data_IF_514153587284
#
_entry.id   IF_514153587284
#
_cell.length_a   1.000
_cell.length_b   1.000
_cell.length_c   1.000
_cell.angle_alpha   90.00
_cell.angle_beta   90.00
_cell.angle_gamma   90.00
#
_symmetry.space_group_name_H-M   'P 1'
#
loop_
_entity.id
_entity.type
_entity.pdbx_description
1 polymer ?
#
# COMPACT_ATOMS: atom_id res chain seq x y z
N UNK A 1 -49.57 11.57 57.63
CA UNK A 1 -48.85 11.29 55.92
C UNK A 1 -47.88 11.89 55.12
N UNK A 2 -47.37 12.79 55.87
CA UNK A 2 -46.49 13.75 55.01
C UNK A 2 -45.15 13.85 54.97
N UNK A 3 -44.94 13.15 56.82
CA UNK A 3 -43.46 12.61 56.97
C UNK A 3 -43.12 11.59 55.98
N UNK A 4 -43.65 10.47 55.78
CA UNK A 4 -43.38 9.27 55.19
C UNK A 4 -42.88 9.54 53.53
N UNK A 5 -43.25 10.69 52.92
CA UNK A 5 -43.03 10.89 51.46
C UNK A 5 -41.39 11.40 51.50
N UNK A 6 -41.27 12.48 52.77
CA UNK A 6 -40.00 12.76 52.90
C UNK A 6 -38.80 12.52 52.85
N UNK A 7 -39.33 11.13 53.65
CA UNK A 7 -38.19 10.16 54.30
C UNK A 7 -37.81 9.37 52.47
N UNK A 8 -38.63 8.99 52.17
CA UNK A 8 -38.79 8.34 50.93
C UNK A 8 -37.80 8.93 50.08
N UNK A 9 -38.14 10.13 49.62
CA UNK A 9 -37.64 11.07 48.62
C UNK A 9 -35.91 11.45 48.64
N UNK A 10 -35.90 11.42 50.00
CA UNK A 10 -34.13 11.39 50.28
C UNK A 10 -33.37 10.18 50.24
N UNK A 11 -34.25 9.02 50.61
CA UNK A 11 -33.58 7.87 50.58
C UNK A 11 -33.75 7.59 48.78
N UNK A 12 -34.00 8.04 48.34
CA UNK A 12 -34.27 7.94 46.65
C UNK A 12 -33.12 9.27 46.24
N UNK A 13 -32.96 9.97 46.65
CA UNK A 13 -32.31 10.45 46.03
C UNK A 13 -30.52 10.23 46.17
N UNK A 14 -30.24 9.97 47.89
CA UNK A 14 -29.23 9.37 48.18
C UNK A 14 -28.82 8.24 47.40
N UNK A 15 -29.82 7.40 46.71
CA UNK A 15 -29.35 5.96 46.03
C UNK A 15 -28.95 6.31 44.81
N UNK A 16 -29.90 7.57 44.22
CA UNK A 16 -29.48 8.02 42.94
C UNK A 16 -27.72 8.73 42.88
N UNK A 17 -27.19 9.53 44.19
CA UNK A 17 -25.97 9.90 43.97
C UNK A 17 -25.14 8.43 44.20
N UNK A 18 -25.44 7.97 45.20
CA UNK A 18 -24.51 6.29 45.02
C UNK A 18 -24.36 6.13 43.69
N UNK A 19 -25.37 5.93 43.09
CA UNK A 19 -25.48 5.33 41.50
C UNK A 19 -24.28 5.91 40.78
N UNK A 20 -24.76 7.26 40.65
CA UNK A 20 -23.47 8.52 39.68
C UNK A 20 -22.77 8.49 39.84
N UNK A 21 -22.16 8.44 41.82
CA UNK A 21 -20.71 8.37 42.40
C UNK A 21 -19.83 6.69 41.35
N UNK A 22 -21.05 5.48 41.78
CA UNK A 22 -20.13 4.19 41.26
C UNK A 22 -20.27 4.67 39.75
N UNK A 23 -20.76 4.92 38.94
CA UNK A 23 -20.64 5.20 37.29
C UNK A 23 -19.32 5.86 37.33
N UNK A 24 -19.00 7.25 37.87
CA UNK A 24 -17.78 7.94 37.81
C UNK A 24 -16.87 7.13 38.25
N UNK A 25 -16.54 6.73 39.33
CA UNK A 25 -15.31 5.68 39.55
C UNK A 25 -15.21 5.12 38.70
N UNK A 26 -16.27 3.91 38.10
CA UNK A 26 -16.10 3.27 37.34
C UNK A 26 -15.50 3.66 35.68
N UNK A 27 -15.81 4.98 35.21
CA UNK A 27 -15.54 5.44 34.10
C UNK A 27 -13.94 6.28 34.49
N UNK A 28 -13.65 6.94 35.49
CA UNK A 28 -12.22 7.12 36.25
C UNK A 28 -11.25 5.63 36.15
N UNK A 29 -11.83 4.48 36.38
CA UNK A 29 -10.44 3.55 36.34
C UNK A 29 -10.49 3.34 34.91
N UNK A 30 -11.75 3.01 34.02
CA UNK A 30 -11.56 2.83 32.74
C UNK A 30 -10.93 3.97 31.83
N UNK A 31 -10.99 5.01 32.28
CA UNK A 31 -9.91 6.12 31.55
C UNK A 31 -8.41 6.27 32.38
N UNK A 32 -8.40 5.80 33.22
CA UNK A 32 -6.71 5.23 34.26
C UNK A 32 -6.25 3.92 33.26
N UNK A 33 -7.08 3.10 32.92
CA UNK A 33 -6.38 1.86 32.43
C UNK A 33 -6.05 2.27 30.79
N UNK A 34 -6.61 3.34 30.11
CA UNK A 34 -6.56 3.65 28.88
C UNK A 34 -5.48 4.56 28.88
N UNK A 35 -5.03 5.16 29.89
CA UNK A 35 -3.82 5.80 29.57
C UNK A 35 -2.46 5.36 29.49
N UNK A 36 -2.32 3.79 29.72
CA UNK A 36 -1.20 2.95 29.45
C UNK A 36 -0.92 2.66 28.27
N UNK A 37 0.45 3.49 27.75
CA UNK A 37 0.38 3.95 26.39
C UNK A 37 0.68 1.89 25.77
N UNK A 38 -0.41 2.06 25.05
CA UNK A 38 -0.98 1.03 24.25
C UNK A 38 -0.04 0.26 23.31
N UNK A 39 0.84 0.99 22.95
CA UNK A 39 2.21 0.71 21.97
C UNK A 39 3.29 0.57 22.83
N UNK A 40 3.36 0.46 23.92
CA UNK A 40 4.96 0.52 25.21
C UNK A 40 5.88 -0.96 24.76
N UNK A 41 5.23 -2.08 23.92
CA UNK A 41 5.79 -3.01 24.01
C UNK A 41 5.99 -3.37 22.61
N UNK A 42 5.51 -2.42 21.74
CA UNK A 42 6.27 -2.10 20.46
C UNK A 42 7.10 -0.92 19.93
N UNK A 43 8.33 -1.49 19.03
CA UNK A 43 9.03 -0.43 18.92
C UNK A 43 9.18 0.18 17.13
N UNK A 44 9.01 1.39 16.56
CA UNK A 44 9.61 2.05 15.26
C UNK A 44 11.12 1.99 15.19
N UNK A 45 11.94 1.09 15.07
CA UNK A 45 13.44 0.92 14.89
C UNK A 45 13.59 2.50 14.09
N UNK A 46 14.29 3.59 14.88
CA UNK A 46 15.11 4.95 14.06
C UNK A 46 16.28 4.88 14.28
N UNK A 47 16.99 4.84 12.68
CA UNK A 47 18.53 4.77 12.48
C UNK A 47 18.73 5.93 12.29
N UNK A 48 20.01 6.27 13.50
CA UNK A 48 20.38 7.62 13.70
C UNK A 48 21.81 7.49 12.76
N UNK A 49 21.58 8.86 11.99
CA UNK A 49 23.03 8.88 10.86
C UNK A 49 23.06 10.23 10.23
N UNK A 50 24.13 10.05 9.10
CA UNK A 50 24.12 11.41 8.08
C UNK A 50 23.35 11.12 6.73
N UNK A 51 22.69 9.83 6.84
CA UNK A 51 21.89 9.11 5.63
C UNK A 51 20.84 10.34 5.17
N UNK A 52 20.82 11.32 5.31
CA UNK A 52 20.06 12.86 4.89
C UNK A 52 18.78 12.54 4.57
N UNK A 53 18.15 11.22 4.77
CA UNK A 53 16.50 10.73 4.56
C UNK A 53 16.16 10.97 6.04
N UNK A 54 14.79 11.22 6.32
CA UNK A 54 13.67 10.81 7.34
C UNK A 54 14.09 9.52 7.74
N UNK A 55 13.92 9.23 9.15
CA UNK A 55 14.85 7.75 9.96
C UNK A 55 13.97 7.08 8.97
N UNK A 56 12.91 6.58 8.92
CA UNK A 56 11.79 5.51 8.26
C UNK A 56 12.07 4.95 6.30
N UNK A 57 12.40 5.84 5.70
CA UNK A 57 12.64 5.99 4.60
C UNK A 57 14.00 5.38 4.24
N UNK A 58 14.82 5.42 5.45
CA UNK A 58 16.42 4.41 5.52
C UNK A 58 16.13 3.09 4.82
N UNK A 59 14.94 2.78 5.51
CA UNK A 59 14.72 0.90 5.29
C UNK A 59 14.35 0.97 3.55
N UNK A 60 13.71 1.71 2.95
CA UNK A 60 13.73 1.18 1.45
C UNK A 60 15.29 1.35 0.83
N UNK A 61 16.18 1.91 1.37
CA UNK A 61 17.19 1.41 0.64
C UNK A 61 18.12 0.07 0.92
N UNK A 62 17.28 -0.82 1.84
CA UNK A 62 17.90 -2.12 1.62
C UNK A 62 17.28 -2.74 0.49
N UNK A 63 16.51 -2.02 -0.25
CA UNK A 63 15.94 -2.69 -1.58
C UNK A 63 16.65 -1.76 -2.83
N UNK A 64 16.78 -0.79 -2.56
CA UNK A 64 17.31 0.09 -3.45
C UNK A 64 18.37 -0.07 -3.55
N UNK A 65 19.49 -0.14 -2.62
CA UNK A 65 20.59 -0.22 -2.61
C UNK A 65 21.29 -2.15 -2.21
N UNK A 66 21.28 -2.85 -2.79
CA UNK A 66 21.20 -4.09 -2.71
C UNK A 66 22.55 -4.04 -2.57
N UNK A 67 24.05 -4.06 -2.85
CA UNK A 67 24.93 -3.96 -3.10
C UNK A 67 25.74 -3.13 -1.58
N UNK A 68 25.20 -2.59 -1.15
CA UNK A 68 25.23 -1.55 0.03
C UNK A 68 25.70 -2.67 1.64
N UNK A 69 26.44 -3.61 1.67
CA UNK A 69 26.41 -4.27 2.53
C UNK A 69 26.67 -3.39 4.22
N UNK A 70 27.70 -2.68 4.02
CA UNK A 70 27.69 -1.76 5.04
C UNK A 70 26.46 -0.85 5.96
N UNK A 71 25.87 -0.08 4.81
CA UNK A 71 24.26 0.29 5.41
C UNK A 71 23.62 -0.79 5.57
N UNK A 72 22.84 -1.48 5.00
CA UNK A 72 22.27 -3.04 5.48
C UNK A 72 22.58 -3.15 6.70
N UNK A 73 23.64 -3.44 6.56
CA UNK A 73 24.29 -4.45 7.98
C UNK A 73 23.82 -3.20 9.33
N UNK A 74 23.96 -1.84 8.96
CA UNK A 74 23.64 -1.05 10.08
C UNK A 74 22.09 -0.59 10.25
N UNK A 75 21.34 -1.11 9.31
CA UNK A 75 20.20 -0.97 9.30
C UNK A 75 19.48 -1.69 10.47
N UNK A 76 19.76 -3.44 9.50
CA UNK A 76 19.34 -4.54 10.43
C UNK A 76 19.58 -4.40 12.02
N UNK A 77 21.28 -4.15 12.32
CA UNK A 77 21.51 -4.08 13.76
C UNK A 77 20.37 -2.97 14.11
N UNK A 78 20.28 -2.02 14.06
CA UNK A 78 19.62 -1.17 14.42
C UNK A 78 17.79 -1.62 14.75
N UNK A 79 17.78 -2.29 13.87
CA UNK A 79 16.12 -3.10 13.92
C UNK A 79 16.22 -4.06 15.27
N UNK A 80 17.56 -5.21 15.21
CA UNK A 80 17.63 -6.05 16.15
C UNK A 80 18.06 -5.73 17.76
N UNK A 81 18.55 -4.60 17.88
CA UNK A 81 18.30 -3.59 19.04
C UNK A 81 17.08 -3.54 19.55
N UNK A 82 16.06 -2.95 18.28
CA UNK A 82 15.46 -2.53 18.73
C UNK A 82 13.98 -4.00 18.99
N UNK A 83 14.28 -5.09 18.31
CA UNK A 83 13.69 -6.36 18.55
C UNK A 83 14.18 -6.54 20.52
N UNK A 84 15.36 -6.64 21.19
CA UNK A 84 15.53 -6.59 22.37
C UNK A 84 15.08 -5.86 23.42
N UNK A 85 14.28 -4.69 23.24
CA UNK A 85 13.92 -3.54 23.97
C UNK A 85 12.32 -3.70 23.68
N UNK A 86 11.72 -4.54 22.78
CA UNK A 86 10.11 -4.78 22.69
C UNK A 86 9.87 -5.79 22.31
N UNK A 87 9.12 -5.95 23.59
CA UNK A 87 8.59 -7.66 23.62
C UNK A 87 7.48 -8.15 22.62
N UNK A 88 6.78 -7.57 22.53
CA UNK A 88 5.84 -7.68 21.26
C UNK A 88 5.88 -7.58 19.95
N UNK A 89 7.34 -7.03 19.45
CA UNK A 89 7.79 -6.67 18.35
C UNK A 89 8.22 -5.71 17.86
N UNK A 90 8.26 -5.40 16.57
CA UNK A 90 8.86 -4.28 16.16
C UNK A 90 8.59 -4.15 14.54
N UNK A 91 8.35 -2.61 14.09
CA UNK A 91 7.29 -2.49 12.96
C UNK A 91 8.08 -1.60 12.13
N UNK A 92 8.59 -2.46 10.42
CA UNK A 92 9.01 -2.04 9.47
C UNK A 92 8.45 -1.26 8.63
N UNK A 93 8.22 -0.06 8.13
CA UNK A 93 7.38 0.46 6.94
C UNK A 93 8.49 0.95 6.02
N UNK A 94 8.01 0.54 4.68
CA UNK A 94 8.46 1.38 3.46
C UNK A 94 8.12 0.95 2.53
N UNK A 95 7.75 2.34 1.49
CA UNK A 95 7.07 1.83 0.20
C UNK A 95 8.14 0.71 -0.37
N UNK A 96 9.01 0.91 -0.97
CA UNK A 96 9.94 -0.34 -1.26
C UNK A 96 9.46 -1.51 -0.97
N UNK A 97 9.19 -1.60 0.08
CA UNK A 97 8.74 -3.35 0.28
C UNK A 97 7.60 -3.49 -0.71
N UNK A 98 6.81 -2.97 -0.95
CA UNK A 98 6.07 -2.92 -2.13
C UNK A 98 5.75 -3.58 -3.43
N UNK A 99 7.48 -3.12 -3.42
CA UNK A 99 7.94 -3.55 -4.95
C UNK A 99 8.63 -5.14 -5.38
N UNK A 100 7.90 -5.84 -5.52
CA UNK A 100 7.20 -7.21 -5.56
C UNK A 100 6.86 -7.95 -6.55
N UNK A 101 7.50 -8.74 -7.58
CA UNK A 101 6.89 -9.93 -8.56
C UNK A 101 7.57 -9.26 -10.13
N UNK A 102 7.36 -10.09 -11.08
CA UNK A 102 7.85 -9.66 -12.61
C UNK A 102 7.98 -8.17 -13.15
N UNK A 103 6.92 -7.19 -12.29
CA UNK A 103 7.46 -5.87 -12.99
C UNK A 103 7.86 -5.23 -11.98
N UNK A 104 8.40 -5.28 -11.06
CA UNK A 104 8.94 -4.39 -9.94
C UNK A 104 10.70 -4.65 -10.60
N UNK A 105 10.39 -2.74 -10.50
CA UNK A 105 12.23 -2.24 -10.70
C UNK A 105 13.35 -2.60 -9.59
N UNK A 106 12.86 -3.15 -8.42
CA UNK A 106 13.69 -3.21 -7.72
C UNK A 106 13.09 -4.45 -6.73
N UNK A 107 13.28 -6.01 -6.56
CA UNK A 107 12.93 -7.03 -5.77
C UNK A 107 12.84 -6.64 -4.03
N UNK A 108 11.84 -6.37 -3.59
CA UNK A 108 12.22 -6.37 -2.12
C UNK A 108 12.46 -8.15 -1.23
N UNK A 109 11.93 -9.20 -2.13
CA UNK A 109 12.38 -9.87 -1.55
C UNK A 109 13.34 -10.52 -1.05
N UNK A 110 14.24 -10.72 -1.89
CA UNK A 110 15.79 -10.86 -1.35
C UNK A 110 16.09 -9.82 -0.21
N UNK A 111 15.71 -8.86 -0.08
CA UNK A 111 16.33 -7.87 1.40
C UNK A 111 15.16 -8.42 2.15
N UNK A 112 13.73 -8.79 2.33
CA UNK A 112 13.43 -8.99 3.35
C UNK A 112 13.98 -10.60 3.72
N UNK A 113 14.39 -11.65 2.95
CA UNK A 113 14.72 -12.68 3.50
C UNK A 113 16.37 -12.71 4.11
N UNK A 114 17.28 -11.00 3.54
CA UNK A 114 18.44 -10.96 4.45
C UNK A 114 18.27 -10.16 5.28
N UNK A 115 17.39 -9.52 6.13
CA UNK A 115 16.64 -9.13 7.35
C UNK A 115 16.34 -10.22 8.42
N UNK A 116 15.38 -10.83 7.63
CA UNK A 116 14.54 -12.13 8.63
C UNK A 116 15.88 -13.05 8.70
N UNK A 117 17.29 -13.54 7.91
CA UNK A 117 17.60 -14.36 8.57
C UNK A 117 18.75 -13.49 9.51
N UNK A 118 19.55 -12.14 9.25
CA UNK A 118 19.75 -11.74 9.97
C UNK A 118 19.26 -11.41 11.57
N UNK A 119 17.74 -11.39 11.76
CA UNK A 119 17.43 -11.27 13.24
C UNK A 119 16.85 -12.69 13.47
N UNK A 120 17.06 -13.77 13.01
CA UNK A 120 17.07 -15.26 13.08
C UNK A 120 15.27 -15.47 13.46
N UNK A 121 14.75 -15.00 12.88
CA UNK A 121 13.20 -15.18 12.65
C UNK A 121 12.57 -16.28 11.72
N UNK A 122 11.57 -16.92 12.21
CA UNK A 122 10.88 -17.73 11.51
C UNK A 122 9.49 -17.29 10.54
N UNK A 123 9.25 -17.86 9.59
CA UNK A 123 8.22 -17.07 9.02
C UNK A 123 7.12 -17.15 9.04
N UNK A 124 6.58 -17.73 10.42
CA UNK A 124 5.30 -17.45 11.20
C UNK A 124 5.16 -16.47 12.06
N UNK A 125 6.56 -15.70 12.27
CA UNK A 125 6.46 -14.53 13.06
C UNK A 125 6.82 -13.51 12.37
N UNK A 126 6.45 -13.31 11.03
CA UNK A 126 6.76 -12.00 10.33
C UNK A 126 5.65 -12.04 9.87
N UNK A 127 4.89 -11.05 9.94
CA UNK A 127 3.23 -10.79 9.49
C UNK A 127 3.50 -9.62 8.33
N UNK A 128 3.11 -9.38 7.35
CA UNK A 128 2.96 -8.75 6.20
C UNK A 128 1.58 -7.46 6.30
N UNK A 129 1.64 -6.29 6.47
CA UNK A 129 0.52 -5.54 7.01
C UNK A 129 0.25 -4.87 5.54
N UNK A 130 -1.15 -4.85 4.45
CA UNK A 130 -0.95 -4.34 3.36
C UNK A 130 -1.96 -3.24 3.58
N UNK A 131 -1.79 -2.25 2.75
CA UNK A 131 -3.33 -1.34 2.47
C UNK A 131 -3.92 -1.70 1.34
N UNK A 132 -5.18 -2.02 1.19
CA UNK A 132 -5.93 -1.75 -0.15
C UNK A 132 -6.93 -0.75 0.12
N UNK A 133 -6.58 0.23 -0.71
CA UNK A 133 -7.48 1.10 -1.07
C UNK A 133 -8.32 0.92 -2.15
N UNK A 134 -9.65 1.85 -2.16
CA UNK A 134 -10.59 1.95 -2.88
C UNK A 134 -11.42 2.89 -2.89
N UNK A 135 -11.63 3.61 -3.89
CA UNK A 135 -11.11 3.67 -5.03
C UNK A 135 -9.44 3.88 -5.01
N UNK A 136 -8.74 2.90 -6.53
CA UNK A 136 -7.50 2.97 -7.12
C UNK A 136 -7.22 4.10 -7.27
N UNK A 137 -8.42 4.46 -8.37
CA UNK A 137 -8.01 5.80 -9.23
C UNK A 137 -7.16 7.07 -8.79
N UNK A 138 -7.31 7.05 -6.94
CA UNK A 138 -6.83 8.38 -6.20
C UNK A 138 -5.47 8.14 -6.06
N UNK A 139 -5.28 6.92 -5.67
CA UNK A 139 -3.86 6.91 -5.26
C UNK A 139 -3.09 6.21 -6.63
N UNK A 140 -3.58 5.73 -7.86
CA UNK A 140 -2.42 6.11 -9.18
C UNK A 140 -2.34 7.68 -9.31
N UNK A 141 -3.18 8.73 -9.21
CA UNK A 141 -3.65 9.93 -9.49
C UNK A 141 -2.46 10.68 -8.46
N UNK A 142 -2.20 10.10 -7.07
CA UNK A 142 -1.39 10.81 -5.87
C UNK A 142 -0.07 10.66 -6.94
N UNK A 143 0.27 9.18 -6.99
CA UNK A 143 1.67 8.68 -7.77
C UNK A 143 1.67 9.56 -9.07
N UNK A 144 0.83 9.76 -9.82
CA UNK A 144 1.54 10.81 -11.01
C UNK A 144 1.77 12.19 -10.16
N UNK A 145 1.24 12.84 -9.26
CA UNK A 145 1.10 14.26 -8.89
C UNK A 145 2.74 14.31 -8.33
N UNK A 146 2.69 13.55 -7.52
CA UNK A 146 4.21 13.62 -6.47
C UNK A 146 5.46 12.69 -7.71
N UNK A 147 5.19 12.61 -8.94
CA UNK A 147 6.54 12.42 -9.78
C UNK A 147 7.30 13.69 -9.42
N UNK A 148 8.21 13.29 -9.31
CA UNK A 148 9.82 14.02 -9.65
C UNK A 148 10.42 13.99 -10.62
N UNK A 149 11.19 15.20 -10.70
CA UNK A 149 11.83 15.56 -11.97
C UNK A 149 11.30 16.46 -12.91
N UNK A 150 11.72 15.32 -14.36
CA UNK A 150 11.03 16.23 -16.08
C UNK A 150 9.36 15.68 -15.57
N UNK A 151 8.66 15.14 -14.87
CA UNK A 151 7.10 15.14 -14.87
C UNK A 151 6.70 16.10 -13.72
N UNK A 152 8.01 16.61 -13.10
CA UNK A 152 6.90 17.47 -11.86
C UNK A 152 6.13 18.50 -12.64
N UNK A 153 5.84 18.92 -13.10
CA UNK A 153 5.03 20.14 -13.92
C UNK A 153 4.66 19.22 -15.09
N UNK A 154 4.56 17.78 -15.22
CA UNK A 154 3.29 17.23 -16.43
C UNK A 154 2.04 17.28 -16.28
N UNK A 155 1.25 17.23 -17.64
CA UNK A 155 0.36 16.86 -17.73
C UNK A 155 0.04 15.31 -17.16
N UNK A 156 -1.62 14.57 -17.02
CA UNK A 156 -1.41 13.03 -16.96
C UNK A 156 -1.51 12.68 -17.97
N UNK A 157 -1.77 13.17 -19.16
CA UNK A 157 -1.80 12.72 -20.46
C UNK A 157 -0.14 12.81 -20.69
N UNK A 158 0.31 13.26 -20.64
CA UNK A 158 1.82 13.31 -20.07
C UNK A 158 2.94 12.29 -19.68
N UNK A 159 2.45 12.48 -18.71
CA UNK A 159 2.93 11.13 -17.58
C UNK A 159 2.84 9.52 -18.10
N UNK A 160 1.77 9.65 -18.86
CA UNK A 160 1.54 8.50 -19.70
C UNK A 160 1.68 8.05 -20.77
N UNK A 161 1.41 9.10 -21.83
CA UNK A 161 2.03 9.30 -23.21
C UNK A 161 3.25 9.00 -23.49
N UNK A 162 4.24 9.96 -23.01
CA UNK A 162 5.68 10.25 -23.18
C UNK A 162 6.41 8.56 -22.54
N UNK A 163 5.65 7.83 -21.44
CA UNK A 163 6.37 6.86 -21.06
C UNK A 163 6.30 5.38 -22.03
N UNK A 164 5.23 5.73 -23.15
CA UNK A 164 4.96 4.64 -23.61
C UNK A 164 6.34 4.96 -25.03
N UNK A 165 7.36 5.67 -25.36
CA UNK A 165 8.24 5.81 -26.22
C UNK A 165 9.31 5.95 -25.26
N UNK A 166 9.95 6.14 -24.27
CA UNK A 166 10.54 5.53 -23.58
C UNK A 166 10.93 4.18 -22.91
N UNK A 167 11.68 2.98 -23.67
CA UNK A 167 11.34 2.18 -22.66
C UNK A 167 11.97 1.87 -20.87
N UNK A 168 12.56 2.86 -20.57
CA UNK A 168 12.99 3.09 -19.40
C UNK A 168 11.68 3.70 -18.45
N UNK A 169 10.86 4.78 -18.93
CA UNK A 169 9.97 4.88 -18.31
C UNK A 169 8.69 4.32 -18.47
N UNK A 170 8.34 3.52 -19.48
CA UNK A 170 7.30 2.32 -19.77
C UNK A 170 7.87 1.87 -18.60
N UNK A 171 9.30 1.10 -18.26
CA UNK A 171 9.35 -0.13 -17.60
C UNK A 171 9.20 0.59 -15.54
N UNK A 172 9.08 1.67 -15.49
CA UNK A 172 8.75 3.05 -14.15
C UNK A 172 7.37 2.46 -14.18
N UNK A 173 6.40 3.46 -15.14
CA UNK A 173 5.05 2.61 -15.13
C UNK A 173 4.74 1.17 -14.59
N UNK A 174 5.12 0.76 -15.07
CA UNK A 174 4.97 -1.18 -15.06
C UNK A 174 4.88 -1.31 -13.76
N UNK A 175 6.20 -0.70 -13.40
CA UNK A 175 6.63 -0.97 -11.25
C UNK A 175 5.41 -0.76 -11.06
N UNK A 176 4.99 0.76 -10.91
CA UNK A 176 4.10 1.65 -10.34
C UNK A 176 2.63 1.16 -10.58
N UNK A 177 2.09 0.13 -11.80
CA UNK A 177 0.77 -0.63 -11.90
C UNK A 177 1.09 -1.84 -11.40
N UNK A 178 2.07 -2.50 -11.86
CA UNK A 178 1.93 -4.29 -11.48
C UNK A 178 2.51 -4.26 -9.97
N UNK A 179 3.44 -3.16 -9.08
CA UNK A 179 4.10 -3.81 -8.43
C UNK A 179 3.09 -2.73 -7.12
N UNK A 180 3.29 -1.63 -7.38
CA UNK A 180 3.15 -0.90 -6.40
C UNK A 180 1.40 -0.69 -6.53
N UNK A 181 1.20 -0.41 -7.01
CA UNK A 181 -0.56 -0.39 -6.94
C UNK A 181 -1.31 -1.90 -6.88
N UNK A 182 -0.70 -3.24 -6.68
CA UNK A 182 -1.08 -4.08 -6.67
C UNK A 182 -0.75 -4.88 -5.56
N UNK A 183 -1.76 -4.13 -4.26
CA UNK A 183 -1.69 -5.02 -3.17
C UNK A 183 -2.04 -6.31 -3.08
N UNK A 184 -2.80 -7.01 -3.83
CA UNK A 184 -3.12 -8.08 -3.76
C UNK A 184 -2.48 -9.27 -4.71
N UNK A 185 -1.75 -8.83 -5.54
CA UNK A 185 -0.63 -9.21 -5.92
C UNK A 185 1.06 -9.17 -4.98
N UNK A 186 0.98 -8.42 -4.24
CA UNK A 186 1.96 -8.35 -3.18
C UNK A 186 1.91 -9.28 -2.33
N UNK A 187 0.61 -9.36 -1.49
CA UNK A 187 0.02 -10.47 -0.91
C UNK A 187 0.18 -11.97 -1.03
N UNK A 188 -0.27 -12.53 -2.35
CA UNK A 188 0.26 -13.40 -2.89
C UNK A 188 1.50 -13.64 -2.75
N UNK A 189 2.66 -12.88 -3.45
CA UNK A 189 3.67 -13.49 -3.51
C UNK A 189 4.48 -13.31 -1.76
N UNK A 190 4.19 -12.65 -0.99
CA UNK A 190 4.43 -12.95 0.64
C UNK A 190 3.69 -14.16 1.30
N UNK A 191 2.80 -14.57 0.58
CA UNK A 191 2.12 -15.36 1.07
C UNK A 191 2.57 -17.15 0.32
N UNK A 192 3.03 -16.52 -0.81
CA UNK A 192 4.16 -17.38 -1.46
C UNK A 192 5.34 -18.25 -0.71
N UNK A 193 6.49 -17.41 -0.16
CA UNK A 193 7.34 -16.98 1.10
C UNK A 193 6.41 -17.52 1.96
N UNK A 194 5.62 -17.74 2.42
CA UNK A 194 5.08 -18.51 3.32
C UNK A 194 5.13 -17.54 4.72
N UNK A 195 5.24 -16.53 4.68
CA UNK A 195 4.39 -15.10 5.77
C UNK A 195 3.38 -15.43 5.35
N UNK A 196 2.86 -14.47 6.89
CA UNK A 196 1.69 -13.49 6.96
C UNK A 196 0.92 -12.78 6.63
N UNK A 197 0.17 -12.32 5.80
CA UNK A 197 -0.48 -11.34 5.22
C UNK A 197 -1.69 -10.80 6.15
N UNK A 198 -1.56 -9.81 6.72
CA UNK A 198 -3.27 -9.25 7.06
C UNK A 198 -3.37 -8.02 5.83
N UNK A 199 -4.37 -7.86 5.17
CA UNK A 199 -5.06 -6.80 4.11
C UNK A 199 -6.04 -6.19 4.86
N UNK A 200 -5.79 -4.81 4.88
CA UNK A 200 -6.57 -3.74 5.26
C UNK A 200 -7.57 -2.56 4.31
N UNK A 201 -8.92 -3.49 4.33
CA UNK A 201 -9.96 -3.04 3.13
C UNK A 201 -10.00 -1.37 3.59
N UNK A 202 -9.28 0.09 3.19
CA UNK A 202 -9.62 1.33 3.78
C UNK A 202 -10.79 1.44 3.46
N UNK A 203 -11.52 1.10 2.42
CA UNK A 203 -12.87 2.12 1.91
C UNK A 203 -14.02 1.18 3.00
N UNK A 204 -13.75 -0.01 3.66
CA UNK A 204 -13.96 -0.40 4.63
C UNK A 204 -14.33 0.34 6.21
N UNK A 205 -12.57 0.51 6.25
CA UNK A 205 -12.43 1.01 7.51
C UNK A 205 -12.74 2.90 7.40
N UNK A 206 -12.89 3.18 6.42
CA UNK A 206 -13.36 4.75 6.27
C UNK A 206 -14.90 4.73 6.13
N UNK A 207 -15.71 3.48 6.16
CA UNK A 207 -17.21 3.13 5.96
C UNK A 207 -17.32 3.15 7.75
N UNK A 208 -16.35 2.72 8.49
CA UNK A 208 -16.74 2.44 9.81
C UNK A 208 -16.09 3.88 10.83
N UNK A 209 -15.81 5.09 10.19
CA UNK A 209 -15.35 6.46 10.37
C UNK A 209 -14.07 6.17 11.13
N UNK A 210 -13.24 5.42 10.69
CA UNK A 210 -12.22 5.16 11.75
C UNK A 210 -10.78 5.63 10.47
N UNK A 211 -9.31 5.72 11.14
CA UNK A 211 -8.15 5.85 10.89
C UNK A 211 -7.77 4.69 10.76
N UNK A 212 -6.98 4.43 9.46
CA UNK A 212 -5.96 3.05 9.41
C UNK A 212 -5.17 2.89 10.80
N UNK A 213 -4.70 4.37 11.39
CA UNK A 213 -3.57 3.73 12.51
C UNK A 213 -4.32 3.06 13.79
N UNK A 214 -5.71 3.63 14.01
CA UNK A 214 -6.99 2.54 14.78
C UNK A 214 -6.85 0.82 14.32
N UNK A 215 -6.57 0.82 13.58
CA UNK A 215 -7.16 -0.39 12.49
C UNK A 215 -5.92 -1.00 13.31
N UNK A 216 -4.44 -0.78 12.58
CA UNK A 216 -3.05 -1.38 12.59
C UNK A 216 -3.03 -1.35 13.91
N UNK A 217 -2.99 -0.53 14.86
CA UNK A 217 -3.05 -0.56 15.99
C UNK A 217 -3.61 -1.61 16.75
N UNK A 218 -5.21 -2.00 17.17
CA UNK A 218 -6.55 -2.50 17.52
C UNK A 218 -6.36 -4.23 17.04
N UNK A 219 -5.87 -3.90 15.80
CA UNK A 219 -6.12 -5.36 15.05
C UNK A 219 -5.24 -5.76 14.67
N UNK A 220 -3.68 -5.31 14.22
CA UNK A 220 -3.03 -6.12 13.55
C UNK A 220 -1.77 -5.99 15.43
N UNK A 221 -1.53 -4.93 16.15
CA UNK A 221 -0.54 -4.71 16.78
C UNK A 221 -1.18 -5.48 18.15
N UNK A 222 -2.74 -5.78 18.42
CA UNK A 222 -3.36 -6.06 19.58
C UNK A 222 -3.10 -5.26 21.04
N UNK A 223 -3.36 -3.65 20.15
CA UNK A 223 -3.14 -2.93 21.18
C UNK A 223 -4.27 -2.68 22.12
N UNK A 224 -3.69 -1.92 23.55
CA UNK A 224 -4.80 -1.90 24.18
C UNK A 224 -5.88 -0.60 23.63
N UNK A 225 -7.16 -1.28 23.10
CA UNK A 225 -7.67 -0.51 22.62
C UNK A 225 -9.22 -0.32 22.89
N UNK A 226 -9.90 0.88 23.09
CA UNK A 226 -11.79 0.96 23.55
C UNK A 226 -12.37 1.26 22.15
N UNK A 227 -13.46 0.28 21.88
CA UNK A 227 -14.41 0.85 20.99
C UNK A 227 -13.11 0.53 19.28
N UNK A 228 -12.71 0.08 19.89
CA UNK A 228 -11.68 -0.30 18.17
C UNK A 228 -10.55 1.49 17.77
N UNK A 229 -10.44 1.98 18.99
CA UNK A 229 -9.66 3.59 18.89
C UNK A 229 -8.58 3.49 20.14
N UNK A 230 -7.09 3.89 19.41
CA UNK A 230 -6.37 3.70 20.20
C UNK A 230 -6.29 5.03 21.38
N UNK A 231 -6.19 4.41 22.70
CA UNK A 231 -6.18 5.36 24.00
C UNK A 231 -5.66 6.74 23.63
N UNK A 232 -4.53 6.63 23.05
CA UNK A 232 -3.06 7.46 23.19
C UNK A 232 -3.04 8.44 21.76
N UNK A 233 -3.70 8.22 20.60
CA UNK A 233 -4.21 8.89 19.55
C UNK A 233 -5.48 9.57 19.36
N UNK A 234 -6.61 9.52 20.31
CA UNK A 234 -7.34 10.27 20.56
C UNK A 234 -8.85 10.35 19.02
N UNK A 235 -9.16 11.52 18.89
CA UNK A 235 -10.00 11.04 17.77
C UNK A 235 -9.48 12.42 16.79
N UNK A 236 -8.11 12.05 16.46
CA UNK A 236 -7.37 12.41 15.22
C UNK A 236 -7.35 12.35 14.21
N UNK A 237 -8.10 12.70 13.50
CA UNK A 237 -8.44 12.56 12.00
C UNK A 237 -7.21 12.86 10.63
N UNK A 238 -7.06 11.79 9.63
CA UNK A 238 -5.46 11.74 8.91
C UNK A 238 -5.39 13.23 8.56
N UNK A 239 -4.20 13.85 7.96
CA UNK A 239 -4.06 14.91 7.62
C UNK A 239 -3.78 15.19 5.87
N UNK A 240 -5.05 15.32 5.24
CA UNK A 240 -5.20 15.85 4.13
C UNK A 240 -4.20 16.40 2.99
N UNK A 241 -3.76 15.66 2.03
CA UNK A 241 -2.25 15.67 1.28
C UNK A 241 -2.66 16.99 0.96
N UNK A 242 -1.45 17.67 1.01
CA UNK A 242 -1.28 18.98 0.30
C UNK A 242 -0.86 19.35 -1.24
N UNK A 243 -0.59 18.30 -1.49
CA UNK A 243 -0.51 18.51 -3.50
C UNK A 243 -1.80 18.91 -4.36
N UNK A 244 -1.75 19.93 -4.25
CA UNK A 244 -3.24 20.78 -5.05
C UNK A 244 -2.75 20.65 -6.33
N UNK A 245 -2.48 19.39 -7.09
CA UNK A 245 -2.44 19.71 -8.77
C UNK A 245 -3.85 19.15 -9.27
N UNK A 246 -4.94 19.68 -10.02
CA UNK A 246 -6.09 19.50 -10.45
C UNK A 246 -5.67 18.24 -11.49
N UNK A 247 -6.45 17.18 -11.28
CA UNK A 247 -6.76 16.49 -12.39
C UNK A 247 -8.04 16.52 -13.05
N UNK A 248 -8.04 17.27 -14.38
CA UNK A 248 -9.17 17.21 -15.18
C UNK A 248 -9.14 16.71 -16.94
N UNK A 249 -8.48 15.98 -16.86
CA UNK A 249 -7.41 15.11 -17.93
C UNK A 249 -8.72 13.49 -18.18
N UNK A 250 -9.43 13.43 -17.36
CA UNK A 250 -10.47 12.11 -17.73
C UNK A 250 -11.32 12.80 -17.05
N UNK A 251 -13.15 12.69 -17.27
CA UNK A 251 -14.15 12.98 -17.23
C UNK A 251 -14.94 11.36 -15.78
N UNK A 252 -15.65 11.79 -15.01
CA UNK A 252 -16.34 10.75 -14.39
C UNK A 252 -16.26 9.20 -14.81
N UNK A 253 -16.52 9.28 -15.85
CA UNK A 253 -16.71 8.02 -17.09
C UNK A 253 -15.53 7.42 -17.38
N UNK A 254 -14.60 7.83 -17.30
CA UNK A 254 -13.21 7.38 -17.96
C UNK A 254 -12.43 6.97 -16.35
N UNK A 255 -12.76 8.30 -15.77
CA UNK A 255 -12.68 7.63 -14.62
C UNK A 255 -12.85 6.18 -13.50
N UNK A 256 -14.29 6.38 -13.70
CA UNK A 256 -14.71 5.12 -13.45
C UNK A 256 -14.62 3.77 -14.02
N UNK A 257 -14.32 3.93 -15.51
CA UNK A 257 -13.83 2.89 -16.50
C UNK A 257 -12.53 1.99 -15.73
N UNK A 258 -11.29 2.64 -15.37
CA UNK A 258 -10.02 2.64 -14.95
C UNK A 258 -10.68 2.01 -13.95
N UNK A 259 -11.00 2.83 -12.84
CA UNK A 259 -11.67 1.96 -11.40
C UNK A 259 -12.15 0.83 -12.00
N UNK A 260 -13.00 0.40 -12.52
CA UNK A 260 -13.79 -0.70 -12.71
C UNK A 260 -12.70 -1.74 -13.24
N UNK A 261 -11.45 -1.15 -14.10
CA UNK A 261 -10.30 -2.43 -15.03
C UNK A 261 -9.76 -3.15 -13.80
N UNK A 262 -9.24 -1.96 -13.17
CA UNK A 262 -8.21 -2.14 -11.28
C UNK A 262 -9.36 -3.47 -10.84
N UNK A 263 -10.89 -3.00 -10.33
CA UNK A 263 -11.55 -4.00 -9.47
C UNK A 263 -11.77 -5.37 -9.75
N UNK A 264 -11.72 -5.14 -11.39
CA UNK A 264 -11.81 -6.54 -12.45
C UNK A 264 -10.32 -7.42 -12.16
N UNK A 265 -9.05 -6.85 -12.45
CA UNK A 265 -7.73 -7.72 -11.54
C UNK A 265 -7.75 -7.65 -10.33
N UNK A 266 -8.92 -6.94 -9.68
CA UNK A 266 -8.40 -7.49 -8.46
C UNK A 266 -8.93 -8.99 -7.77
N UNK A 267 -11.18 -9.15 -8.95
CA UNK A 267 -11.34 -10.13 -8.82
C UNK A 267 -10.82 -11.44 -9.09
N UNK A 268 -9.34 -11.33 -9.66
CA UNK A 268 -8.98 -12.24 -10.15
C UNK A 268 -8.06 -13.67 -9.13
N UNK A 269 -7.36 -12.11 -8.27
CA UNK A 269 -7.13 -12.72 -7.10
C UNK A 269 -8.01 -13.03 -6.03
N UNK A 270 -9.30 -12.95 -6.01
CA UNK A 270 -9.92 -13.21 -5.01
C UNK A 270 -9.91 -15.21 -4.57
N UNK A 271 -10.37 -15.47 -5.97
CA UNK A 271 -10.10 -16.84 -5.84
C UNK A 271 -9.03 -17.57 -5.37
N UNK A 272 -7.21 -17.12 -6.24
CA UNK A 272 -6.44 -17.32 -6.14
C UNK A 272 -5.53 -17.33 -4.45
N UNK A 273 -6.00 -16.53 -3.61
CA UNK A 273 -6.17 -16.03 -1.89
C UNK A 273 -6.62 -16.96 -1.16
N UNK A 274 -7.91 -17.62 -1.74
CA UNK A 274 -8.66 -18.36 -1.16
C UNK A 274 -8.03 -19.28 -0.25
N UNK A 275 -7.49 -19.77 -0.69
CA UNK A 275 -6.33 -21.14 0.02
C UNK A 275 -5.84 -20.61 1.34
N UNK A 276 -5.37 -19.45 1.25
CA UNK A 276 -4.89 -18.70 2.66
C UNK A 276 -5.36 -17.94 3.68
N UNK A 277 -6.55 -17.56 2.94
CA UNK A 277 -7.60 -16.91 3.67
C UNK A 277 -8.18 -18.03 4.76
N UNK A 278 -8.64 -19.63 4.00
CA UNK A 278 -9.55 -20.45 4.56
C UNK A 278 -8.16 -21.07 5.72
N UNK A 279 -6.93 -21.03 5.30
CA UNK A 279 -5.98 -21.53 6.50
C UNK A 279 -5.33 -20.87 7.71
N UNK A 280 -5.81 -19.29 7.07
CA UNK A 280 -5.44 -18.43 8.11
C UNK A 280 -3.99 -17.98 8.09
N UNK A 281 -3.46 -18.37 7.14
CA UNK A 281 -2.76 -17.07 6.85
C UNK A 281 -2.35 -15.79 6.13
N UNK A 282 -3.86 -15.85 5.44
CA UNK A 282 -3.95 -14.15 4.94
C UNK A 282 -5.48 -13.68 5.11
N UNK A 283 -5.58 -12.81 6.77
CA UNK A 283 -6.65 -12.28 6.97
C UNK A 283 -7.30 -11.06 6.51
N UNK A 284 -8.46 -10.89 6.18
CA UNK A 284 -8.96 -9.26 5.34
C UNK A 284 -9.72 -8.61 6.46
N UNK A 285 -8.83 -7.36 6.88
CA UNK A 285 -10.30 -6.92 8.29
C UNK A 285 -10.60 -5.53 6.93
N UNK A 286 -11.97 -5.27 7.71
CA UNK A 286 -13.04 -4.80 6.79
C UNK A 286 -13.04 -4.77 5.94
N UNK A 287 -13.23 -6.01 5.00
CA UNK A 287 -13.76 -6.35 4.16
C UNK A 287 -15.05 -5.72 3.06
N UNK A 288 -15.33 -4.36 3.24
CA UNK A 288 -17.01 -4.23 2.45
C UNK A 288 -16.79 -3.61 1.42
N UNK A 289 -14.92 -3.49 0.71
CA UNK A 289 -15.41 -2.76 -0.36
C UNK A 289 -14.41 -3.78 -1.56
N UNK A 290 -13.51 -4.71 -0.63
CA UNK A 290 -12.79 -5.66 -1.89
C UNK A 290 -13.83 -6.57 -1.93
N UNK A 291 -13.85 -6.95 -3.57
CA UNK A 291 -15.00 -8.05 -3.54
C UNK A 291 -16.05 -7.59 -3.94
N UNK A 292 -16.63 -6.37 -4.10
CA UNK A 292 -18.07 -6.10 -3.56
C UNK A 292 -18.39 -5.93 -5.09
N UNK A 293 -17.59 -5.96 -5.88
CA UNK A 293 -18.08 -5.65 -7.45
C UNK A 293 -17.73 -7.23 -8.05
N UNK A 294 -17.07 -8.04 -7.33
CA UNK A 294 -16.64 -9.26 -8.26
C UNK A 294 -18.43 -10.38 -9.09
N UNK A 295 -18.00 -10.84 -9.81
CA UNK A 295 -19.00 -11.32 -10.81
C UNK A 295 -18.57 -12.97 -11.09
N UNK A 296 -19.62 -13.77 -10.12
CA UNK A 296 -18.82 -15.12 -10.37
C UNK A 296 -18.94 -15.97 -11.96
N UNK A 297 -19.72 -14.88 -12.62
CA UNK A 297 -19.66 -15.87 -14.42
C UNK A 297 -18.42 -15.48 -14.67
N UNK A 298 -17.75 -14.35 -13.98
CA UNK A 298 -16.62 -13.74 -15.20
C UNK A 298 -14.98 -13.90 -14.26
N UNK A 299 -15.22 -15.06 -13.86
CA UNK A 299 -13.79 -15.66 -13.19
C UNK A 299 -13.10 -15.89 -14.01
N UNK A 300 -13.00 -16.35 -15.32
CA UNK A 300 -11.92 -16.74 -15.93
C UNK A 300 -11.52 -15.63 -16.69
N UNK A 301 -12.15 -14.64 -17.00
CA UNK A 301 -11.93 -13.17 -17.30
C UNK A 301 -11.21 -12.60 -16.55
N UNK A 302 -11.40 -12.29 -15.23
CA UNK A 302 -10.89 -11.96 -14.20
C UNK A 302 -9.05 -12.24 -13.86
N UNK A 303 -9.18 -14.08 -13.56
CA UNK A 303 -7.99 -14.63 -13.75
C UNK A 303 -6.99 -14.02 -14.80
N UNK A 304 -7.51 -13.73 -16.01
CA UNK A 304 -6.58 -13.27 -17.00
C UNK A 304 -6.09 -11.95 -16.79
N UNK A 305 -6.66 -11.05 -16.09
CA UNK A 305 -5.91 -10.15 -15.65
C UNK A 305 -4.76 -9.71 -14.59
N UNK A 306 -4.89 -11.10 -13.59
CA UNK A 306 -3.64 -10.91 -13.24
C UNK A 306 -2.58 -11.65 -13.36
N UNK A 307 -1.60 -10.40 -13.30
CA UNK A 307 -0.50 -10.57 -13.45
C UNK A 307 -0.20 -9.84 -15.03
N UNK A 308 -1.38 -9.18 -15.76
CA UNK A 308 -1.63 -8.73 -17.14
C UNK A 308 -1.52 -6.90 -16.81
N UNK A 309 -0.38 -6.74 -16.69
CA UNK A 309 -0.01 -5.28 -16.44
C UNK A 309 0.22 -4.53 -17.65
N UNK A 310 0.42 -5.05 -18.54
CA UNK A 310 0.26 -4.38 -19.88
C UNK A 310 -0.75 -4.41 -20.23
N UNK A 311 -1.66 -4.86 -20.32
CA UNK A 311 -3.23 -4.78 -20.62
C UNK A 311 -3.62 -3.80 -19.85
N UNK A 312 -3.36 -3.29 -18.84
CA UNK A 312 -3.96 -2.24 -17.95
C UNK A 312 -3.24 -0.72 -18.43
N UNK A 313 -2.00 -0.76 -18.70
CA UNK A 313 -1.36 0.07 -18.83
C UNK A 313 -2.22 0.64 -20.34
N UNK A 314 -2.05 -0.43 -21.31
CA UNK A 314 -2.63 -0.61 -22.87
C UNK A 314 -3.81 0.24 -22.67
N UNK A 315 -4.88 0.22 -21.74
CA UNK A 315 -5.98 0.60 -21.82
C UNK A 315 -5.93 1.68 -21.34
N UNK A 316 -5.23 2.06 -20.67
CA UNK A 316 -5.01 3.63 -19.83
C UNK A 316 -4.09 4.12 -20.76
N UNK A 317 -3.00 4.05 -21.59
CA UNK A 317 -3.09 4.83 -22.47
C UNK A 317 -4.27 5.06 -23.57
N UNK A 318 -5.08 4.30 -24.06
CA UNK A 318 -6.62 4.57 -24.61
C UNK A 318 -7.02 5.32 -24.72
N UNK A 319 -7.09 6.22 -23.35
CA UNK A 319 -8.13 6.33 -22.80
C UNK A 319 -7.62 7.66 -23.06
N UNK A 320 -6.86 8.43 -23.50
CA UNK A 320 -5.55 9.29 -23.86
C UNK A 320 -5.27 9.64 -25.38
N UNK A 321 -5.65 10.57 -25.87
CA UNK A 321 -5.37 10.18 -27.47
C UNK A 321 -3.48 10.99 -27.84
N UNK A 322 -3.04 10.11 -27.09
CA UNK A 322 -1.65 10.01 -27.40
C UNK A 322 -1.17 10.11 -28.98
N UNK A 323 -0.57 11.35 -29.13
CA UNK A 323 -0.51 12.06 -30.54
C UNK A 323 0.36 10.98 -31.46
N UNK A 324 1.42 10.31 -30.53
CA UNK A 324 2.61 10.03 -31.42
C UNK A 324 2.98 8.61 -31.41
N UNK A 325 1.84 7.54 -30.93
CA UNK A 325 1.64 6.04 -30.64
C UNK A 325 1.89 5.56 -32.06
N UNK A 326 3.48 5.17 -32.09
CA UNK A 326 3.91 4.51 -34.04
C UNK A 326 3.57 3.08 -33.92
N UNK A 327 2.37 2.80 -32.89
CA UNK A 327 1.80 1.54 -32.83
C UNK A 327 0.28 2.26 -33.04
N UNK A 328 -0.33 2.50 -34.44
CA UNK A 328 -1.24 2.54 -34.80
C UNK A 328 -2.61 1.61 -33.46
N UNK A 329 -3.14 2.72 -32.65
CA UNK A 329 -4.30 1.90 -31.23
C UNK A 329 -4.93 0.97 -32.22
N UNK A 330 -5.28 0.67 -33.32
CA UNK A 330 -6.20 -0.24 -33.77
C UNK A 330 -5.81 -1.77 -33.21
N UNK A 331 -4.43 -1.70 -33.36
CA UNK A 331 -3.48 -3.37 -32.74
C UNK A 331 -3.96 -3.28 -31.12
N UNK A 332 -3.81 -2.04 -30.03
CA UNK A 332 -3.73 -2.30 -28.76
C UNK A 332 -4.97 -2.55 -28.37
N UNK A 333 -4.62 -2.86 -27.01
CA UNK A 333 -6.08 -3.11 -26.31
C UNK A 333 -6.84 -2.21 -25.72
N UNK A 334 -7.92 -1.76 -26.23
CA UNK A 334 -8.93 -0.41 -25.41
C UNK A 334 -9.37 -0.83 -24.31
N UNK A 335 -9.57 0.19 -23.62
CA UNK A 335 -10.38 0.59 -22.23
C UNK A 335 -11.97 -0.69 -22.07
N UNK A 336 -12.35 -0.80 -23.15
CA UNK A 336 -13.57 -1.55 -23.04
C UNK A 336 -13.70 -2.88 -23.50
N UNK A 337 -12.00 -2.94 -24.46
CA UNK A 337 -12.08 -4.76 -24.74
C UNK A 337 -11.14 -5.14 -22.79
N UNK A 338 -10.47 -4.18 -22.22
CA UNK A 338 -10.05 -4.47 -21.74
C UNK A 338 -10.74 -4.91 -20.08
N UNK A 339 -11.79 -4.11 -20.32
CA UNK A 339 -13.24 -4.19 -19.55
C UNK A 339 -14.37 -5.49 -19.75
N UNK A 340 -13.47 -6.53 -20.98
CA UNK A 340 -14.60 -7.33 -21.02
C UNK A 340 -15.63 -6.67 -21.86
N UNK A 341 -16.34 -5.71 -22.32
CA UNK A 341 -17.29 -5.61 -22.92
C UNK A 341 -17.15 -6.03 -24.42
N UNK A 342 -16.48 -6.06 -25.00
CA UNK A 342 -15.78 -6.39 -26.83
C UNK A 342 -15.99 -8.29 -26.41
N UNK A 343 -16.49 -8.95 -27.14
CA UNK A 343 -16.25 -10.09 -27.09
C UNK A 343 -14.96 -10.26 -27.91
N UNK A 344 -14.34 -9.95 -28.15
CA UNK A 344 -12.63 -9.99 -28.76
C UNK A 344 -11.41 -10.72 -27.61
N UNK A 345 -11.76 -10.32 -26.59
CA UNK A 345 -10.43 -10.80 -25.45
C UNK A 345 -10.56 -12.30 -25.61
N UNK A 346 -11.93 -12.55 -25.30
CA UNK A 346 -11.88 -13.98 -25.27
C UNK A 346 -11.47 -14.65 -26.47
N UNK A 347 -10.73 -14.19 -27.17
CA UNK A 347 -9.62 -14.94 -28.96
C UNK A 347 -8.65 -14.38 -28.69
N UNK A 348 -7.74 -13.54 -27.92
CA UNK A 348 -6.14 -12.61 -27.37
C UNK A 348 -6.28 -13.98 -26.47
N UNK A 349 -6.39 -13.97 -25.32
CA UNK A 349 -5.40 -15.09 -24.13
C UNK A 349 -5.96 -15.87 -24.65
N UNK A 350 -6.95 -16.32 -25.13
CA UNK A 350 -7.19 -18.05 -25.46
C UNK A 350 -5.74 -18.64 -26.50
N UNK A 351 -5.78 -17.15 -27.57
CA UNK A 351 -4.29 -17.53 -28.65
C UNK A 351 -3.07 -18.28 -28.18
N UNK A 352 -2.98 -17.53 -26.68
CA UNK A 352 -1.18 -17.10 -26.06
C UNK A 352 -1.23 -18.78 -25.07
N UNK A 353 -2.25 -19.40 -24.35
CA UNK A 353 -2.68 -20.52 -23.85
C UNK A 353 -2.71 -21.39 -25.09
N UNK A 354 -3.65 -21.41 -26.26
CA UNK A 354 -3.35 -22.32 -27.26
C UNK A 354 -2.40 -22.56 -27.94
N UNK A 355 -1.27 -21.63 -28.09
CA UNK A 355 -0.21 -22.10 -28.43
C UNK A 355 0.67 -23.04 -27.84
N UNK A 356 0.49 -23.54 -26.35
CA UNK A 356 1.41 -24.16 -25.77
C UNK A 356 0.31 -25.53 -25.53
N UNK A 357 -1.40 -25.75 -25.58
CA UNK A 357 -1.81 -26.73 -24.72
C UNK A 357 -2.73 -27.65 -26.00
N UNK A 358 -2.68 -27.06 -27.47
CA UNK A 358 -3.24 -27.15 -28.82
C UNK A 358 -3.12 -28.71 -29.07
N UNK A 359 -1.85 -28.93 -28.77
CA UNK A 359 -1.75 -30.57 -29.12
C UNK A 359 -2.86 -31.49 -28.46
N UNK A 360 -3.46 -31.30 -27.32
CA UNK A 360 -3.78 -32.18 -26.03
C UNK A 360 -5.21 -31.95 -26.05
N UNK A 361 -6.09 -30.99 -26.82
CA UNK A 361 -7.73 -31.59 -26.38
C UNK A 361 -7.91 -30.98 -27.42
N UNK A 362 -8.17 -31.76 -28.48
CA UNK A 362 -9.09 -32.13 -29.78
C UNK A 362 -9.61 -33.39 -29.54
N UNK A 363 -10.30 -33.66 -28.17
CA UNK A 363 -11.13 -34.66 -27.76
C UNK A 363 -12.20 -34.03 -27.18
N UNK A 364 -13.01 -33.52 -27.59
CA UNK A 364 -14.35 -33.35 -26.80
C UNK A 364 -14.68 -31.99 -26.75
N UNK A 365 -16.07 -31.88 -26.91
CA UNK A 365 -17.12 -30.85 -26.41
C UNK A 365 -17.92 -29.70 -27.26
N UNK A 366 -18.67 -30.05 -28.06
CA UNK A 366 -19.60 -29.60 -28.89
C UNK A 366 -20.66 -29.31 -28.26
N UNK A 367 -21.13 -28.97 -26.41
CA UNK A 367 -22.15 -28.72 -25.63
C UNK A 367 -22.59 -27.68 -25.47
N UNK A 368 -22.14 -26.32 -25.55
CA UNK A 368 -22.48 -25.37 -24.37
C UNK A 368 -22.54 -23.92 -25.01
N UNK A 369 -23.50 -24.10 -26.44
CA UNK A 369 -23.87 -22.62 -27.31
C UNK A 369 -25.29 -22.43 -27.14
N UNK A 370 -26.18 -23.06 -25.86
CA UNK A 370 -27.42 -22.88 -25.85
C UNK A 370 -27.87 -21.81 -24.33
N UNK A 371 -27.42 -21.27 -23.77
CA UNK A 371 -28.14 -20.44 -22.75
C UNK A 371 -27.67 -19.63 -22.29
N UNK A 372 -27.48 -18.39 -23.10
CA UNK A 372 -27.31 -16.72 -22.82
C UNK A 372 -28.53 -16.42 -23.34
N UNK A 373 -29.77 -16.80 -22.88
CA UNK A 373 -30.64 -15.33 -23.47
C UNK A 373 -32.17 -14.59 -22.15
N UNK A 374 -31.87 -13.79 -22.44
CA UNK A 374 -32.70 -12.85 -21.08
C UNK A 374 -32.48 -12.59 -20.12
N UNK A 375 -32.16 -11.65 -19.42
CA UNK A 375 -32.77 -10.43 -19.12
C UNK A 375 -31.72 -9.29 -18.66
N UNK A 376 -32.34 -7.69 -19.02
CA UNK A 376 -31.80 -6.65 -18.76
C UNK A 376 -32.92 -5.63 -17.89
N UNK A 377 -32.02 -4.95 -17.40
CA UNK A 377 -32.65 -3.70 -17.10
C UNK A 377 -33.33 -3.53 -16.10
N UNK A 378 -32.66 -2.15 -14.66
CA UNK A 378 -32.41 -1.31 -14.24
C UNK A 378 -31.56 -0.69 -13.31
N UNK A 379 -30.72 -0.11 -13.10
CA UNK A 379 -30.72 0.62 -11.95
C UNK A 379 -30.43 2.24 -12.38
N UNK A 380 -30.91 3.49 -12.06
CA UNK A 380 -30.53 4.53 -11.73
C UNK A 380 -30.34 5.21 -10.53
N UNK A 381 -29.27 6.32 -10.33
CA UNK A 381 -29.26 7.30 -9.42
C UNK A 381 -27.68 6.63 -8.07
N UNK A 382 -26.45 7.77 -8.71
CA UNK A 382 -25.92 8.20 -7.78
C UNK A 382 -25.16 9.34 -8.15
N UNK A 383 -25.72 10.99 -7.60
CA UNK A 383 -25.49 12.09 -7.44
C UNK A 383 -24.50 12.10 -6.21
N UNK A 384 -23.58 12.96 -5.83
CA UNK A 384 -23.28 13.31 -4.39
C UNK A 384 -22.41 12.18 -3.45
N UNK A 385 -21.47 12.00 -3.51
CA UNK A 385 -20.54 12.50 -2.69
C UNK A 385 -19.04 12.04 -2.96
N UNK A 386 -18.70 13.42 -3.45
CA UNK A 386 -16.50 12.87 -3.25
C UNK A 386 -16.77 13.81 -2.26
N UNK A 387 -15.41 13.75 -1.71
CA UNK A 387 -14.80 13.94 -1.00
C UNK A 387 -13.99 13.64 0.75
N UNK A 388 -13.35 13.01 0.51
CA UNK A 388 -11.77 12.53 1.73
C UNK A 388 -11.41 11.27 1.08
N UNK A 389 -10.46 10.89 1.05
CA UNK A 389 -9.37 10.08 1.53
C UNK A 389 -8.18 10.23 1.55
N UNK A 390 -7.91 10.26 2.43
CA UNK A 390 -6.00 11.09 2.71
C UNK A 390 -4.96 9.70 2.88
N UNK A 391 -3.76 10.06 2.18
CA UNK A 391 -2.46 9.43 2.76
C UNK A 391 -2.21 9.70 4.01
N UNK A 392 -2.44 8.63 5.16
CA UNK A 392 -1.54 8.25 5.76
C UNK A 392 -0.45 7.56 5.16
N UNK A 393 0.77 8.55 4.96
CA UNK A 393 2.17 8.01 4.76
C UNK A 393 2.54 7.59 6.16
N UNK A 394 3.24 6.54 6.73
CA UNK A 394 3.57 6.45 8.04
C UNK A 394 5.00 7.25 8.39
N UNK A 395 4.52 8.27 8.48
CA UNK A 395 5.45 9.68 8.76
C UNK A 395 5.96 9.32 10.45
N UNK A 396 6.66 8.99 10.73
CA UNK A 396 6.72 9.03 12.34
C UNK A 396 6.10 10.91 13.05
N UNK A 397 5.42 10.59 13.60
CA UNK A 397 4.61 11.74 14.44
C UNK A 397 5.70 12.47 14.71
N UNK A 398 6.10 14.06 14.35
CA UNK A 398 7.08 14.28 15.09
C UNK A 398 6.39 14.77 17.05
N UNK A 399 7.79 14.24 17.69
CA UNK A 399 7.77 13.99 18.69
C UNK A 399 7.30 14.92 19.83
N UNK A 400 6.33 14.54 19.63
CA UNK A 400 5.86 15.72 20.94
C UNK A 400 5.42 15.14 22.34
N UNK A 401 5.16 13.59 22.07
CA UNK A 401 4.48 12.90 22.97
C UNK A 401 5.90 12.04 23.44
N UNK A 402 6.95 12.58 23.06
CA UNK A 402 8.00 11.75 24.00
C UNK A 402 9.35 12.45 23.99
N UNK A 403 9.15 13.57 24.38
CA UNK A 403 10.20 14.50 24.75
C UNK A 403 10.48 14.01 26.74
N UNK A 404 11.01 13.67 27.01
CA UNK A 404 11.59 13.35 28.42
C UNK A 404 11.84 14.57 28.58
N UNK A 405 11.50 15.41 29.79
CA UNK A 405 11.65 16.92 30.10
C UNK A 405 13.11 16.79 31.21
N UNK A 406 14.35 16.38 30.23
CA UNK A 406 16.08 16.75 30.69
C UNK A 406 15.63 17.92 30.80
N UNK A 407 15.61 18.52 31.99
CA UNK A 407 15.70 20.41 31.87
C UNK A 407 17.67 20.07 32.22
N UNK A 408 18.11 20.22 31.34
CA UNK A 408 19.45 20.86 31.67
C UNK A 408 19.84 22.37 31.51
N UNK A 409 19.75 23.04 32.58
CA UNK A 409 20.38 24.59 32.78
C UNK A 409 21.82 24.44 32.57
N UNK A 410 22.01 25.08 31.80
CA UNK A 410 23.63 25.74 31.67
C UNK A 410 23.83 26.03 30.53
N UNK A 411 23.87 27.50 30.68
CA UNK A 411 24.50 28.39 29.97
C UNK A 411 25.71 28.61 29.57
N UNK A 412 26.43 29.21 28.23
CA UNK A 412 27.56 29.24 28.24
C UNK A 412 27.43 30.03 26.73
N UNK A 413 27.36 31.14 26.86
CA UNK A 413 28.07 32.05 25.84
C UNK A 413 29.22 31.85 25.44
N UNK A 414 29.50 31.83 24.15
CA UNK A 414 30.98 31.91 23.68
C UNK A 414 30.85 32.55 22.02
N UNK A 415 30.81 33.72 22.09
CA UNK A 415 31.37 34.31 20.68
C UNK A 415 32.89 33.78 20.18
N UNK A 416 32.57 33.35 19.50
CA UNK A 416 34.17 32.75 18.91
C UNK A 416 33.99 32.55 17.11
N UNK A 417 33.90 34.27 16.53
CA UNK A 417 34.20 34.50 15.48
C UNK A 417 35.55 33.77 14.95
N UNK A 418 35.52 32.94 13.36
CA UNK A 418 37.06 33.25 12.39
C UNK A 418 36.63 31.83 11.58
N UNK A 419 36.91 32.95 10.45
CA UNK A 419 37.72 32.36 9.32
C UNK A 419 37.23 31.10 8.40
N UNK A 420 36.76 32.25 6.93
CA UNK A 420 37.04 31.99 5.77
C UNK A 420 38.08 30.65 5.80
N UNK A 421 37.64 29.54 4.53
CA UNK A 421 38.39 29.15 3.69
C UNK A 421 37.79 28.42 2.60
N UNK A 422 38.08 29.30 1.49
CA UNK A 422 37.54 28.53 0.02
C UNK A 422 38.78 27.22 0.07
N UNK A 423 38.24 26.01 -0.52
CA UNK A 423 38.64 25.24 -1.23
C UNK A 423 37.76 24.49 -2.36
N UNK A 424 38.18 25.00 -3.52
CA UNK A 424 37.22 24.24 -4.24
C UNK A 424 38.00 23.40 -4.83
N UNK A 425 37.41 21.92 -4.70
CA UNK A 425 38.27 21.13 -5.36
C UNK A 425 37.33 20.21 -6.38
N UNK A 426 36.70 20.81 -7.30
CA UNK A 426 36.27 19.82 -8.72
C UNK A 426 37.01 18.14 -9.00
N UNK A 427 36.71 17.90 -8.75
CA UNK A 427 36.34 16.24 -9.75
C UNK A 427 35.78 15.78 -10.48
N UNK A 428 37.08 16.49 -11.24
CA UNK A 428 36.26 15.39 -12.81
C UNK A 428 35.98 13.98 -12.39
N UNK A 429 35.21 13.59 -12.64
CA UNK A 429 35.34 11.68 -12.73
C UNK A 429 35.27 11.63 -14.09
N UNK A 430 36.87 11.31 -14.84
CA UNK A 430 36.88 10.42 -15.63
C UNK A 430 36.12 9.40 -15.90
N UNK A 431 35.20 9.01 -16.94
CA UNK A 431 34.52 7.81 -17.30
C UNK A 431 35.70 6.66 -18.01
N UNK A 432 35.99 5.95 -17.72
CA UNK A 432 36.91 4.99 -18.75
C UNK A 432 36.36 3.91 -18.57
N UNK A 433 35.84 4.07 -20.04
CA UNK A 433 35.43 2.40 -20.87
C UNK A 433 35.79 1.45 -20.54
N UNK A 434 35.51 0.59 -20.50
CA UNK A 434 35.70 -0.80 -20.48
C UNK A 434 36.15 -1.49 -21.89
N UNK A 435 37.46 -1.30 -22.03
CA UNK A 435 38.06 -2.18 -23.30
C UNK A 435 37.38 -3.55 -23.44
N UNK A 436 37.23 -3.60 -25.05
CA UNK A 436 37.08 -4.61 -25.83
C UNK A 436 37.97 -6.14 -25.73
N UNK A 437 37.91 -6.73 -25.12
CA UNK A 437 38.59 -8.07 -25.16
C UNK A 437 38.38 -8.63 -27.13
N UNK A 438 39.39 -8.49 -27.49
CA UNK A 438 39.52 -9.24 -28.70
C UNK A 438 40.58 -9.65 -27.87
N UNK A 439 40.23 -11.68 -28.08
CA UNK A 439 41.04 -12.52 -28.28
C UNK A 439 41.39 -13.08 -29.18
N UNK A 440 42.24 -13.57 -29.69
CA UNK A 440 42.91 -13.89 -31.05
C UNK A 440 42.25 -15.63 -30.84
N UNK A 441 42.58 -16.12 -32.62
CA UNK A 441 43.56 -17.39 -32.64
C UNK A 441 44.45 -17.36 -32.15
N UNK A 442 44.90 -19.14 -32.01
CA UNK A 442 45.23 -20.57 -32.68
C UNK A 442 45.68 -21.24 -32.13
N UNK A 443 45.78 -22.50 -33.30
CA UNK A 443 46.26 -23.81 -33.07
C UNK A 443 45.66 -25.18 -32.37
N UNK A 444 45.61 -26.55 -33.12
CA UNK A 444 46.27 -26.70 -34.05
C UNK A 444 45.35 -28.05 -34.98
#
# INVERSE_FOLDING_TARGET
MHTNTLHKQQQQQQQQQQQQQQQQQQQQQQQQTCTQNSLEYWRWPRVMGTYGTHGTKVFGRLVTEPNNDILHRSIMDTIAQSMNEAPNGVIVGTEEFDQVGPDALNNAIPAIKKLIRHLNLNNEDVTFVLNYRSPRLDQWVSIWKHEEGDFMDSTYEDFLCMSHNDPAERRRRFDMLGAQMNPLGAAQIFLEEGWKVKLIDMGGVENDDKDISHVIGCRVLLAGCIDGFLGSLGDELPRENAVEKPFDELNDEESGKMEQLFQNRDCGYQHSLKKWIDNGQMEIEYQDTLWKSCESGRQSYYTSLVGATEVLFNAFLSQLECKDNPHDLRDGITMDQALGNNNTIGHMVNGFVEAVLIPLVFLGGVGYVMMMMLKGKQQRRLDERGIAVVQAEMTPYPSSAFQDDHENEGGGDDDGDDDENDSDDDVEEVYKDPAKSEDDKDGE
#
